data_IF_212490891148
#
_entry.id   IF_212490891148
#
_cell.length_a   1.000
_cell.length_b   1.000
_cell.length_c   1.000
_cell.angle_alpha   90.00
_cell.angle_beta   90.00
_cell.angle_gamma   90.00
#
_symmetry.space_group_name_H-M   'P 1'
#
loop_
_entity.id
_entity.type
_entity.pdbx_description
1 polymer ?
#
# COMPACT_ATOMS: atom_id res chain seq x y z
N UNK A 1 -19.39 -11.88 -63.18
CA UNK A 1 -18.05 -11.75 -63.36
C UNK A 1 -17.38 -10.42 -62.56
N UNK A 2 -16.30 -11.04 -61.96
CA UNK A 2 -15.79 -9.94 -61.60
C UNK A 2 -16.19 -9.60 -59.93
N UNK A 3 -15.58 -10.68 -59.01
CA UNK A 3 -14.55 -10.22 -58.16
C UNK A 3 -13.97 -8.75 -58.26
N UNK A 4 -14.38 -8.45 -56.44
CA UNK A 4 -13.46 -7.83 -56.51
C UNK A 4 -14.06 -7.30 -54.40
N UNK A 5 -13.05 -8.02 -53.67
CA UNK A 5 -13.18 -7.94 -52.49
C UNK A 5 -12.01 -7.09 -52.43
N UNK A 6 -12.28 -6.09 -51.35
CA UNK A 6 -11.19 -4.96 -51.18
C UNK A 6 -10.90 -5.23 -49.58
N UNK A 7 -10.46 -5.62 -48.28
CA UNK A 7 -8.96 -5.70 -48.23
C UNK A 7 -8.95 -4.56 -47.78
N UNK A 8 -10.10 -3.80 -47.15
CA UNK A 8 -9.19 -2.57 -45.90
C UNK A 8 -9.73 -3.17 -44.60
N UNK A 9 -9.27 -4.19 -43.07
CA UNK A 9 -9.15 -4.34 -42.85
C UNK A 9 -7.63 -3.47 -42.39
N UNK A 10 -7.64 -2.43 -42.30
CA UNK A 10 -6.33 -1.64 -41.95
C UNK A 10 -6.62 -1.41 -40.32
N UNK A 11 -5.99 -2.29 -39.15
CA UNK A 11 -4.87 -1.48 -38.71
C UNK A 11 -5.31 -0.74 -37.31
N UNK A 12 -6.05 -1.25 -36.24
CA UNK A 12 -5.91 -0.96 -35.30
C UNK A 12 -4.99 -1.42 -34.08
N UNK A 13 -3.93 -0.69 -34.22
CA UNK A 13 -2.75 -1.12 -33.40
C UNK A 13 -2.04 0.20 -33.30
N UNK A 14 -2.90 1.06 -32.55
CA UNK A 14 -1.96 1.75 -31.36
C UNK A 14 -1.67 0.97 -29.83
N UNK A 15 -0.51 0.50 -30.44
CA UNK A 15 0.26 0.08 -28.53
C UNK A 15 0.42 1.16 -27.90
N UNK A 16 -0.70 1.19 -26.87
CA UNK A 16 -0.62 1.78 -25.48
C UNK A 16 0.84 0.54 -24.95
N UNK A 17 1.89 1.31 -24.87
CA UNK A 17 2.66 0.25 -24.20
C UNK A 17 2.72 0.98 -23.12
N UNK A 18 1.80 0.77 -21.87
CA UNK A 18 1.38 1.19 -20.47
C UNK A 18 2.29 0.46 -19.49
N UNK A 19 3.69 1.11 -19.41
CA UNK A 19 4.54 0.58 -18.56
C UNK A 19 3.63 0.45 -17.33
N UNK A 20 3.61 -0.76 -16.20
CA UNK A 20 2.91 -0.94 -15.27
C UNK A 20 3.79 0.33 -14.41
N UNK A 21 3.28 1.40 -13.91
CA UNK A 21 3.74 2.02 -12.75
C UNK A 21 3.55 2.04 -11.84
N UNK A 22 4.50 1.04 -11.71
CA UNK A 22 5.05 0.57 -10.13
C UNK A 22 5.98 1.52 -9.39
N UNK A 23 4.71 1.89 -8.62
CA UNK A 23 6.13 3.32 -7.78
C UNK A 23 7.30 2.49 -6.87
N UNK A 24 8.03 2.78 -7.06
CA UNK A 24 9.10 2.06 -6.41
C UNK A 24 8.71 2.30 -4.81
N UNK A 25 8.34 1.07 -4.37
CA UNK A 25 7.88 1.47 -2.98
C UNK A 25 9.08 0.67 -2.56
N UNK A 26 9.99 1.42 -1.83
CA UNK A 26 10.82 0.35 -1.09
C UNK A 26 10.20 -0.65 -0.22
N UNK A 27 10.75 -1.81 -0.55
CA UNK A 27 10.01 -3.02 0.48
C UNK A 27 10.29 -2.84 1.50
N UNK A 28 9.57 -3.03 2.84
CA UNK A 28 9.33 -3.15 4.30
C UNK A 28 10.35 -4.07 4.57
N UNK A 29 11.08 -3.70 6.12
CA UNK A 29 11.73 -4.67 6.64
C UNK A 29 11.23 -6.01 6.96
N UNK A 30 11.56 -7.33 6.74
CA UNK A 30 11.09 -8.61 7.50
C UNK A 30 9.43 -8.53 7.15
N UNK A 31 8.85 -8.72 5.88
CA UNK A 31 7.66 -8.69 5.52
C UNK A 31 6.64 -9.81 5.88
N UNK A 32 7.45 -10.95 6.45
CA UNK A 32 7.03 -12.41 6.71
C UNK A 32 6.63 -12.50 8.24
N UNK A 33 7.07 -11.31 8.86
CA UNK A 33 7.11 -11.14 10.74
C UNK A 33 5.46 -10.84 10.43
N UNK A 34 5.17 -11.58 11.67
CA UNK A 34 3.76 -10.90 12.48
C UNK A 34 3.66 -9.91 12.44
N UNK A 35 4.71 -8.81 13.14
CA UNK A 35 4.22 -7.28 12.88
C UNK A 35 4.27 -6.65 11.71
N UNK A 36 5.21 -7.41 10.22
CA UNK A 36 4.44 -6.63 8.96
C UNK A 36 3.21 -6.91 8.63
N UNK A 37 2.75 -8.32 8.91
CA UNK A 37 1.60 -8.73 8.25
C UNK A 37 0.73 -8.01 8.91
N UNK A 38 0.53 -7.59 10.18
CA UNK A 38 -0.64 -7.07 10.95
C UNK A 38 -0.36 -5.34 10.28
N UNK A 39 0.79 -4.72 10.46
CA UNK A 39 1.04 -3.76 10.06
C UNK A 39 0.31 -3.24 8.22
N UNK A 40 0.67 -4.27 7.33
CA UNK A 40 0.21 -4.12 6.12
C UNK A 40 -1.73 -4.36 6.07
N UNK A 41 -1.82 -5.47 6.74
CA UNK A 41 -3.65 -5.56 6.99
C UNK A 41 -4.50 -4.37 7.24
N UNK A 42 -4.04 -3.97 8.52
CA UNK A 42 -4.73 -2.72 8.97
C UNK A 42 -3.78 -1.31 8.25
N UNK A 43 -2.90 -1.21 8.34
CA UNK A 43 -2.62 0.28 7.87
C UNK A 43 -2.88 0.42 6.16
N UNK A 44 -2.63 -0.11 5.31
CA UNK A 44 -3.05 0.00 3.85
C UNK A 44 -4.30 -0.14 3.58
N UNK A 45 -5.48 -0.31 4.27
CA UNK A 45 -7.05 0.20 4.17
C UNK A 45 -7.12 1.37 3.86
N UNK A 46 -6.55 2.16 3.70
CA UNK A 46 -7.14 3.66 3.07
C UNK A 46 -5.88 4.44 2.44
N UNK A 47 -4.63 3.76 1.98
CA UNK A 47 -3.58 4.89 1.58
C UNK A 47 -2.26 3.83 1.90
N UNK A 48 -1.29 4.05 0.73
CA UNK A 48 0.12 3.46 0.94
C UNK A 48 0.56 3.51 2.39
N UNK A 49 1.60 2.57 3.14
CA UNK A 49 2.40 2.40 3.99
C UNK A 49 3.76 3.27 3.92
N UNK A 50 3.36 4.10 4.56
CA UNK A 50 4.66 4.39 4.74
C UNK A 50 6.04 3.22 5.23
N UNK A 51 6.99 3.43 4.96
CA UNK A 51 8.27 2.66 5.44
C UNK A 51 8.57 3.09 6.78
N UNK A 52 8.75 1.64 8.08
CA UNK A 52 9.14 2.06 8.76
C UNK A 52 10.20 2.84 9.54
N UNK A 53 11.23 2.95 8.80
CA UNK A 53 12.95 3.68 8.86
C UNK A 53 12.00 5.45 8.71
N UNK A 54 10.90 5.58 8.40
CA UNK A 54 10.62 7.19 7.84
C UNK A 54 10.45 7.88 9.54
N UNK A 55 10.39 7.12 10.26
CA UNK A 55 10.02 8.08 12.04
C UNK A 55 10.91 7.15 12.51
N UNK A 56 11.49 7.74 13.39
CA UNK A 56 12.19 7.65 14.80
C UNK A 56 11.22 6.77 15.67
N UNK A 57 11.83 6.19 16.55
CA UNK A 57 10.46 5.54 17.39
C UNK A 57 9.85 6.27 18.38
N UNK A 58 10.11 7.41 18.75
CA UNK A 58 9.36 7.80 19.75
C UNK A 58 7.92 9.00 18.36
N UNK A 59 8.17 8.92 17.19
CA UNK A 59 7.36 9.11 16.51
C UNK A 59 5.99 8.11 16.03
N UNK A 60 6.54 6.87 16.09
CA UNK A 60 5.32 6.19 15.78
C UNK A 60 4.23 5.81 16.63
N UNK A 61 4.21 6.29 18.08
CA UNK A 61 3.29 6.13 18.71
C UNK A 61 1.92 7.54 18.41
N UNK A 62 2.81 8.93 18.45
CA UNK A 62 1.67 9.63 17.98
C UNK A 62 1.35 9.44 16.32
N UNK A 63 1.72 8.87 15.64
CA UNK A 63 1.05 8.52 14.08
C UNK A 63 0.01 7.65 14.41
N UNK A 64 0.47 6.26 14.77
CA UNK A 64 -0.74 5.77 15.37
C UNK A 64 -1.98 6.34 16.01
N UNK A 65 -1.72 7.06 17.08
CA UNK A 65 -2.88 8.15 17.88
C UNK A 65 -3.89 8.79 16.52
N UNK A 66 -2.98 9.16 15.92
CA UNK A 66 -3.56 10.28 14.24
C UNK A 66 -4.28 9.48 13.53
N UNK A 67 -4.03 8.28 13.48
CA UNK A 67 -4.55 7.37 13.03
C UNK A 67 -5.67 6.76 12.86
N UNK A 68 -5.73 6.12 14.48
CA UNK A 68 -6.79 5.38 15.25
C UNK A 68 -8.28 6.58 15.07
N UNK A 69 -7.73 7.77 15.50
CA UNK A 69 -8.98 9.12 14.79
C UNK A 69 -9.42 9.06 13.05
N UNK A 70 -8.69 8.92 12.81
CA UNK A 70 -8.72 8.85 11.30
C UNK A 70 -9.66 7.71 10.81
N UNK A 71 -9.45 6.48 11.40
CA UNK A 71 -10.28 5.76 11.27
C UNK A 71 -11.68 5.79 11.59
N UNK A 72 -11.90 6.13 12.83
CA UNK A 72 -13.05 7.06 13.85
C UNK A 72 -13.88 7.83 12.40
N UNK A 73 -13.19 8.99 11.95
CA UNK A 73 -13.82 9.68 11.56
C UNK A 73 -14.06 9.16 10.03
N UNK A 74 -13.92 8.17 9.82
CA UNK A 74 -14.38 7.34 8.70
C UNK A 74 -15.22 6.02 8.69
N UNK A 75 -15.66 5.81 9.45
CA UNK A 75 -16.18 4.97 9.95
C UNK A 75 -15.89 3.46 10.53
N UNK A 76 -14.26 3.62 10.68
CA UNK A 76 -13.49 2.34 10.60
C UNK A 76 -13.48 2.08 12.21
N UNK A 77 -13.41 0.75 12.73
CA UNK A 77 -13.14 0.48 14.18
C UNK A 77 -11.50 1.01 14.27
N UNK A 78 -10.90 1.64 15.09
CA UNK A 78 -9.31 1.52 15.85
C UNK A 78 -8.80 0.07 15.67
N UNK A 79 -7.58 0.34 16.16
CA UNK A 79 -6.54 -0.72 16.36
C UNK A 79 -7.02 -0.88 17.88
N UNK A 80 -7.47 -2.31 18.13
CA UNK A 80 -7.46 -3.20 19.06
C UNK A 80 -5.96 -3.36 19.92
N UNK A 81 -6.13 -3.54 21.54
CA UNK A 81 -4.70 -2.97 21.85
C UNK A 81 -3.80 -3.97 21.49
N UNK A 82 -4.28 -5.03 21.30
CA UNK A 82 -3.56 -6.35 20.65
C UNK A 82 -2.78 -5.77 19.06
N UNK A 83 -3.57 -5.34 18.25
CA UNK A 83 -3.32 -4.65 17.10
C UNK A 83 -2.06 -3.50 16.94
N UNK A 84 -2.42 -2.94 18.09
CA UNK A 84 -1.46 -1.54 18.08
C UNK A 84 -0.40 -2.00 18.62
N UNK A 85 -0.10 -3.04 19.84
CA UNK A 85 0.99 -3.11 20.56
C UNK A 85 2.03 -3.99 19.33
N UNK A 86 1.18 -4.41 18.45
CA UNK A 86 2.13 -5.80 17.50
C UNK A 86 2.47 -4.74 16.65
N UNK A 87 1.89 -3.96 16.17
CA UNK A 87 1.80 -2.51 15.22
C UNK A 87 3.50 -2.00 15.39
N UNK A 88 2.99 -1.37 16.76
CA UNK A 88 3.78 -0.16 17.44
C UNK A 88 5.24 -1.15 17.22
N UNK A 89 5.56 -2.35 17.78
CA UNK A 89 6.36 -3.19 18.42
C UNK A 89 7.24 -3.04 17.17
N UNK A 90 6.45 -3.90 15.36
CA UNK A 90 6.94 -3.37 14.56
C UNK A 90 7.91 -2.37 13.97
N UNK A 91 7.05 -1.36 13.94
CA UNK A 91 7.21 0.15 13.52
C UNK A 91 8.55 0.71 14.41
N UNK A 92 8.87 0.12 15.37
CA UNK A 92 9.75 1.08 16.36
C UNK A 92 10.98 -0.26 16.28
N UNK A 93 11.04 -1.14 15.94
CA UNK A 93 12.24 -2.03 15.71
C UNK A 93 12.36 -1.59 14.73
N UNK A 94 11.95 -1.45 13.73
CA UNK A 94 12.47 -1.11 12.02
C UNK A 94 12.53 0.75 12.19
N UNK A 95 12.20 1.10 12.82
CA UNK A 95 12.70 2.61 13.43
C UNK A 95 13.95 3.10 12.83
N UNK A 96 14.16 4.52 11.91
CA UNK A 96 15.51 4.92 12.25
C UNK A 96 16.38 4.98 13.09
#
# INVERSE_FOLDING_TARGET
MKKHLPLFAMMMLAGACSLPSTRDQTPIPEPGSPGARAFVARCSTCHGLPHPARLGREGWPYVLAVMDRRMEERGLEPLSEEERARILGYLTAHAR
#
